data_IF_533179054791
#
_entry.id   IF_533179054791
#
_cell.length_a   1.000
_cell.length_b   1.000
_cell.length_c   1.000
_cell.angle_alpha   90.00
_cell.angle_beta   90.00
_cell.angle_gamma   90.00
#
_symmetry.space_group_name_H-M   'P 1'
#
loop_
_entity.id
_entity.type
_entity.pdbx_description
1 polymer ?
#
# COMPACT_ATOMS: atom_id res chain seq x y z
N UNK A 1 -22.96 -18.30 -11.21
CA UNK A 1 -21.61 -17.96 -10.27
C UNK A 1 -22.14 -16.09 -11.23
N UNK A 2 -21.98 -15.68 -10.02
CA UNK A 2 -21.98 -14.45 -10.40
C UNK A 2 -20.70 -13.50 -9.91
N UNK A 3 -19.59 -13.42 -11.12
CA UNK A 3 -18.21 -12.74 -10.76
C UNK A 3 -18.55 -11.38 -11.39
N UNK A 4 -19.09 -10.59 -11.25
CA UNK A 4 -18.92 -9.50 -11.89
C UNK A 4 -19.18 -8.06 -10.63
N UNK A 5 -18.01 -7.66 -10.38
CA UNK A 5 -18.37 -6.28 -9.56
C UNK A 5 -16.97 -5.25 -10.72
N UNK A 6 -18.11 -4.45 -11.38
CA UNK A 6 -16.61 -3.25 -11.44
C UNK A 6 -16.01 -1.85 -10.42
N UNK A 7 -15.29 -2.17 -10.31
CA UNK A 7 -14.24 -1.15 -9.59
C UNK A 7 -14.33 0.42 -9.92
N UNK A 8 -15.37 0.82 -10.30
CA UNK A 8 -15.87 2.38 -10.47
C UNK A 8 -16.55 3.12 -9.68
N UNK A 9 -15.73 4.21 -9.32
CA UNK A 9 -16.13 5.38 -8.39
C UNK A 9 -15.86 5.21 -6.93
N UNK A 10 -14.89 5.87 -6.28
CA UNK A 10 -14.82 5.63 -5.26
C UNK A 10 -15.21 7.65 -5.01
N UNK A 11 -16.02 8.10 -3.79
CA UNK A 11 -15.81 9.38 -3.57
C UNK A 11 -14.60 9.62 -2.47
N UNK A 12 -14.29 10.96 -2.35
CA UNK A 12 -12.53 10.65 -1.83
C UNK A 12 -13.03 10.93 -0.04
N UNK A 13 -12.36 10.13 0.27
CA UNK A 13 -11.47 10.48 2.02
C UNK A 13 -12.31 9.40 3.13
N UNK A 14 -13.60 8.65 3.27
CA UNK A 14 -13.77 8.28 4.16
C UNK A 14 -14.72 6.95 4.86
N UNK A 15 -14.10 6.32 3.69
CA UNK A 15 -14.17 4.58 4.07
C UNK A 15 -13.58 3.78 3.03
N UNK A 16 -12.11 3.52 3.32
CA UNK A 16 -11.79 2.45 2.73
C UNK A 16 -12.34 1.15 2.74
N UNK A 17 -12.91 0.36 2.29
CA UNK A 17 -13.41 -1.09 2.29
C UNK A 17 -12.30 -1.85 2.39
N UNK A 18 -13.14 -2.80 3.55
CA UNK A 18 -11.88 -3.78 3.79
C UNK A 18 -11.20 -4.28 3.21
N UNK A 19 -11.79 -4.98 1.67
CA UNK A 19 -11.13 -5.63 0.62
C UNK A 19 -9.60 -4.81 0.15
N UNK A 20 -10.28 -3.20 -0.22
CA UNK A 20 -9.05 -1.66 -0.77
C UNK A 20 -7.92 -1.76 0.28
N UNK A 21 -8.47 -2.04 1.54
CA UNK A 21 -7.19 -2.07 2.74
C UNK A 21 -6.09 -2.88 2.69
N UNK A 22 -7.10 -4.47 2.02
CA UNK A 22 -6.34 -5.69 1.96
C UNK A 22 -5.59 -5.54 1.12
N UNK A 23 -5.74 -4.77 -0.31
CA UNK A 23 -5.21 -4.91 -1.39
C UNK A 23 -3.82 -3.69 -1.22
N UNK A 24 -3.90 -2.65 -0.44
CA UNK A 24 -2.93 -1.82 0.01
C UNK A 24 -1.49 -2.70 0.48
N UNK A 25 -2.32 -3.30 1.45
CA UNK A 25 -1.22 -4.06 2.55
C UNK A 25 -0.85 -5.08 1.73
N UNK A 26 -1.45 -6.04 0.31
CA UNK A 26 -0.80 -6.72 -0.02
C UNK A 26 0.57 -6.39 -0.87
N UNK A 27 0.11 -5.31 -2.19
CA UNK A 27 0.51 -4.18 -2.35
C UNK A 27 1.84 -3.12 -1.50
N UNK A 28 1.81 -2.92 -0.67
CA UNK A 28 2.71 -2.69 -0.02
C UNK A 28 4.02 -3.74 0.69
N UNK A 29 3.51 -4.95 0.83
CA UNK A 29 4.24 -5.74 1.17
C UNK A 29 4.92 -6.68 0.19
N UNK A 30 4.60 -6.46 -1.16
CA UNK A 30 5.38 -6.88 -2.54
C UNK A 30 6.25 -6.00 -2.24
N UNK A 31 7.27 -6.74 -2.55
CA UNK A 31 9.02 -6.11 -3.18
C UNK A 31 8.59 -4.99 -4.66
N UNK A 32 7.85 -5.39 -5.31
CA UNK A 32 7.77 -4.98 -7.14
C UNK A 32 7.08 -4.09 -6.85
N UNK A 33 6.39 -3.34 -5.75
CA UNK A 33 5.58 -2.46 -6.06
C UNK A 33 5.83 -1.16 -5.21
N UNK A 34 5.83 0.30 -5.91
CA UNK A 34 5.97 1.18 -5.44
C UNK A 34 5.30 2.38 -4.38
N UNK A 35 5.45 2.82 -3.17
CA UNK A 35 4.34 3.51 -2.91
C UNK A 35 3.84 4.68 -4.13
N UNK A 36 4.26 5.05 -5.03
CA UNK A 36 3.94 5.74 -6.34
C UNK A 36 2.95 4.57 -7.39
N UNK A 37 3.40 3.74 -7.17
CA UNK A 37 2.24 2.88 -8.03
C UNK A 37 0.94 2.07 -7.09
N UNK A 38 1.14 2.39 -5.84
CA UNK A 38 -0.19 2.29 -4.55
C UNK A 38 -1.17 3.72 -4.87
N UNK A 39 -0.03 4.97 -5.27
CA UNK A 39 -0.79 6.34 -5.25
C UNK A 39 -1.18 6.40 -6.90
N UNK A 40 -0.52 5.63 -7.93
CA UNK A 40 -1.53 5.80 -8.92
C UNK A 40 -2.60 5.26 -8.92
N UNK A 41 -2.66 3.87 -7.92
CA UNK A 41 -3.82 3.04 -8.36
C UNK A 41 -4.87 3.38 -7.10
N UNK A 42 -4.58 3.91 -6.30
CA UNK A 42 -5.68 4.37 -5.11
C UNK A 42 -5.29 5.44 -4.67
N UNK A 43 -4.63 6.80 -5.03
CA UNK A 43 -4.42 7.84 -5.13
C UNK A 43 -3.93 8.43 -3.57
N UNK A 44 -3.49 6.93 -2.85
CA UNK A 44 -2.91 7.34 -1.39
C UNK A 44 -0.79 7.72 -1.16
N UNK A 45 -1.19 8.80 -0.60
CA UNK A 45 0.20 9.42 -0.36
C UNK A 45 0.73 8.17 0.65
N UNK A 46 2.44 8.30 0.96
CA UNK A 46 3.20 6.97 1.49
C UNK A 46 2.83 7.38 3.00
N UNK A 47 2.17 8.66 3.39
CA UNK A 47 1.87 8.56 4.46
C UNK A 47 0.93 7.64 5.38
N UNK A 48 0.36 8.17 4.21
CA UNK A 48 -1.24 7.40 4.78
C UNK A 48 -0.96 5.73 4.61
N UNK A 49 0.23 5.59 3.71
CA UNK A 49 0.24 4.29 3.64
C UNK A 49 1.31 3.39 4.86
N UNK A 50 1.74 4.61 4.85
CA UNK A 50 2.58 4.22 6.75
C UNK A 50 1.67 4.29 7.98
N UNK A 51 0.54 4.94 7.83
CA UNK A 51 -0.03 5.23 8.69
C UNK A 51 -1.00 3.60 8.81
N UNK A 52 -1.71 3.35 8.06
CA UNK A 52 -2.65 2.04 7.54
C UNK A 52 -1.39 1.00 8.12
N UNK A 53 -0.43 0.84 7.50
CA UNK A 53 0.52 -0.18 7.82
C UNK A 53 0.80 -0.42 9.49
N UNK A 54 1.10 0.98 10.18
CA UNK A 54 0.95 1.14 11.52
C UNK A 54 -0.15 0.00 12.45
N UNK A 55 -1.39 0.99 11.70
CA UNK A 55 -2.98 0.10 12.13
C UNK A 55 -2.93 -1.28 11.83
N UNK A 56 -2.57 -2.09 10.64
CA UNK A 56 -3.32 -3.47 10.62
C UNK A 56 -1.65 -4.48 10.71
N UNK A 57 -0.86 -3.97 10.89
CA UNK A 57 0.13 -5.26 10.88
C UNK A 57 0.62 -4.91 12.42
N UNK A 58 0.83 -6.24 13.32
CA UNK A 58 1.51 -6.28 14.27
C UNK A 58 3.07 -5.44 14.48
N UNK A 59 3.25 -5.35 15.86
CA UNK A 59 4.29 -4.48 15.38
C UNK A 59 6.05 -4.76 15.23
N UNK A 60 6.10 -6.04 15.49
CA UNK A 60 6.90 -7.01 14.95
C UNK A 60 7.34 -6.93 13.38
N UNK A 61 5.69 -7.37 12.66
CA UNK A 61 6.32 -6.99 11.26
C UNK A 61 6.15 -6.01 10.67
N UNK A 62 5.11 -4.74 11.19
CA UNK A 62 5.35 -3.04 10.87
C UNK A 62 7.49 -3.35 11.11
N UNK A 63 8.09 -3.28 12.11
CA UNK A 63 9.41 -3.69 11.93
C UNK A 63 9.89 -3.94 11.05
N UNK A 64 9.53 -5.25 10.67
CA UNK A 64 10.19 -5.61 9.19
C UNK A 64 10.24 -5.26 8.19
N UNK A 65 8.98 -4.71 7.83
CA UNK A 65 8.75 -4.48 6.64
C UNK A 65 9.27 -2.42 6.56
N UNK A 66 9.09 -1.83 7.50
CA UNK A 66 10.41 -0.99 7.60
C UNK A 66 11.58 -0.97 6.95
N UNK A 67 12.26 -2.04 7.54
CA UNK A 67 14.03 -2.32 7.19
C UNK A 67 13.73 -2.46 5.93
N UNK A 68 12.82 -3.34 5.13
CA UNK A 68 12.54 -3.35 3.53
C UNK A 68 12.58 -2.20 2.80
N UNK A 69 11.27 -1.71 3.55
CA UNK A 69 11.09 -0.33 2.56
C UNK A 69 12.20 0.76 2.62
N UNK A 70 13.17 0.35 3.59
CA UNK A 70 14.41 1.72 3.83
C UNK A 70 15.50 0.71 2.53
N UNK A 71 15.67 -0.46 2.49
CA UNK A 71 16.17 -1.13 1.35
C UNK A 71 15.76 -0.72 0.30
N UNK A 72 14.72 -0.41 0.15
CA UNK A 72 13.99 -0.46 -1.25
C UNK A 72 14.09 1.09 -1.75
N UNK A 73 14.21 1.91 -0.70
CA UNK A 73 14.34 3.60 -1.17
C UNK A 73 16.28 3.43 -1.79
N UNK A 74 17.13 3.19 -1.07
CA UNK A 74 18.21 2.62 -1.19
C UNK A 74 18.66 2.25 -2.67
N UNK A 75 17.77 1.13 -3.23
CA UNK A 75 17.73 0.34 -4.62
C UNK A 75 17.94 1.19 -5.40
N UNK A 76 16.86 2.45 -5.48
CA UNK A 76 16.31 3.22 -6.57
C UNK A 76 17.15 4.85 -6.32
N UNK A 77 18.06 5.04 -5.62
CA UNK A 77 19.16 5.84 -5.90
C UNK A 77 20.29 5.64 -6.55
N UNK A 78 20.12 4.06 -7.54
CA UNK A 78 20.81 4.00 -8.45
C UNK A 78 20.03 3.81 -9.96
N UNK A 79 18.94 4.87 -10.36
CA UNK A 79 18.86 5.34 -11.40
C UNK A 79 18.77 6.54 -11.84
N UNK A 80 20.07 6.68 -12.62
CA UNK A 80 20.57 7.86 -13.12
C UNK A 80 20.76 7.75 -14.49
#
# INVERSE_FOLDING_TARGET
>A
MNMTTPHAVNPPHASLDAATVGEIIQMALSDHVSFAQIRAAHGLHHDEVKALMRTHLAPGSYRAWRKRVRKFGERRENYK
#
